data_IF_415662207016
#
_entry.id   IF_415662207016
#
_cell.length_a   1.000
_cell.length_b   1.000
_cell.length_c   1.000
_cell.angle_alpha   90.00
_cell.angle_beta   90.00
_cell.angle_gamma   90.00
#
_symmetry.space_group_name_H-M   'P 1'
#
loop_
_entity.id
_entity.type
_entity.pdbx_description
1 polymer ?
#
# COMPACT_ATOMS: atom_id res chain seq x y z
N UNK A 1 23.01 -54.31 -47.08
CA UNK A 1 21.76 -53.92 -46.88
C UNK A 1 21.96 -52.92 -45.66
N UNK A 2 22.21 -51.31 -46.20
CA UNK A 2 21.90 -50.18 -44.94
C UNK A 2 21.91 -50.02 -44.09
N UNK A 3 23.17 -49.27 -43.41
CA UNK A 3 23.30 -48.75 -42.18
C UNK A 3 22.63 -47.40 -42.76
N UNK A 4 21.51 -46.82 -41.22
CA UNK A 4 20.66 -45.66 -41.43
C UNK A 4 21.62 -44.98 -40.14
N UNK A 5 22.47 -43.97 -39.93
CA UNK A 5 22.74 -43.00 -39.17
C UNK A 5 20.96 -42.22 -39.05
N UNK A 6 21.18 -42.25 -37.28
CA UNK A 6 20.04 -41.40 -37.12
C UNK A 6 20.75 -39.97 -36.51
N UNK A 7 20.81 -38.88 -37.37
CA UNK A 7 21.31 -37.82 -36.75
C UNK A 7 20.09 -37.21 -35.84
N UNK A 8 20.50 -37.28 -33.86
CA UNK A 8 19.97 -36.69 -33.59
C UNK A 8 20.14 -35.05 -33.44
N UNK A 9 19.24 -34.01 -33.36
CA UNK A 9 19.10 -32.68 -33.50
C UNK A 9 18.88 -32.63 -32.57
N UNK A 10 20.07 -32.28 -31.36
CA UNK A 10 19.70 -31.33 -30.19
C UNK A 10 19.24 -29.68 -29.98
N UNK A 11 17.69 -29.70 -30.06
CA UNK A 11 17.57 -28.34 -29.73
C UNK A 11 17.90 -27.63 -28.64
N UNK A 12 18.98 -26.56 -28.85
CA UNK A 12 18.78 -26.01 -27.26
C UNK A 12 17.71 -24.94 -26.94
N UNK A 13 17.03 -25.50 -26.13
CA UNK A 13 16.17 -24.36 -24.93
C UNK A 13 16.91 -23.34 -24.82
N UNK A 14 16.90 -21.94 -25.52
CA UNK A 14 17.44 -20.99 -24.78
C UNK A 14 15.83 -20.31 -23.97
N UNK A 15 16.23 -20.63 -22.26
CA UNK A 15 15.35 -20.36 -21.20
C UNK A 15 16.23 -19.08 -21.57
N UNK A 16 15.56 -17.96 -21.88
CA UNK A 16 15.17 -16.52 -21.52
C UNK A 16 14.73 -16.06 -19.93
N UNK A 17 15.68 -16.37 -18.80
CA UNK A 17 15.67 -15.94 -17.93
C UNK A 17 15.24 -13.85 -17.64
N UNK A 18 13.71 -13.58 -17.79
CA UNK A 18 13.62 -12.62 -17.69
C UNK A 18 13.95 -12.62 -15.67
N UNK A 19 14.86 -10.90 -15.83
CA UNK A 19 15.01 -11.04 -15.31
C UNK A 19 13.78 -10.19 -14.51
N UNK A 20 13.09 -10.86 -13.31
CA UNK A 20 12.16 -10.57 -12.36
C UNK A 20 12.61 -9.39 -11.68
N UNK A 21 12.65 -7.92 -12.34
CA UNK A 21 12.70 -6.43 -11.85
C UNK A 21 12.69 -6.63 -10.15
N UNK A 22 13.42 -6.19 -9.29
CA UNK A 22 12.62 -6.43 -7.74
C UNK A 22 11.89 -4.80 -7.39
N UNK A 23 10.74 -5.54 -7.26
CA UNK A 23 10.03 -4.16 -6.49
C UNK A 23 10.73 -3.64 -5.36
N UNK A 24 11.14 -2.32 -5.31
CA UNK A 24 11.31 -2.00 -4.06
C UNK A 24 10.45 -1.05 -3.33
N UNK A 25 10.44 -1.11 -1.91
CA UNK A 25 9.65 -1.13 -0.93
C UNK A 25 9.65 0.03 0.08
N UNK A 26 9.59 1.33 0.08
CA UNK A 26 9.39 1.93 1.10
C UNK A 26 8.95 1.57 1.93
N UNK A 27 9.14 1.23 3.15
CA UNK A 27 8.89 1.43 4.53
C UNK A 27 8.97 2.22 5.52
N UNK A 28 7.30 2.76 6.23
CA UNK A 28 7.90 4.27 6.79
C UNK A 28 7.53 3.48 8.62
N UNK A 29 9.13 3.77 8.76
CA UNK A 29 8.96 3.42 10.52
C UNK A 29 8.73 4.76 11.49
N UNK A 30 7.99 3.96 12.09
CA UNK A 30 7.62 5.59 13.00
C UNK A 30 7.35 6.33 12.88
N UNK A 31 7.88 7.58 12.67
CA UNK A 31 6.53 8.67 12.59
C UNK A 31 8.16 9.88 11.30
N UNK A 32 9.16 9.05 10.90
CA UNK A 32 10.64 9.96 10.51
C UNK A 32 11.14 9.17 9.75
N UNK A 33 11.13 7.73 9.42
CA UNK A 33 12.18 6.86 8.73
C UNK A 33 11.85 6.41 7.70
N UNK A 34 12.10 6.06 6.51
CA UNK A 34 11.87 5.01 5.46
C UNK A 34 13.30 4.39 5.21
N UNK A 35 12.48 2.83 5.58
CA UNK A 35 13.27 2.05 4.79
C UNK A 35 13.55 1.72 3.61
N UNK A 36 14.35 1.67 2.70
CA UNK A 36 14.27 1.07 1.67
C UNK A 36 14.34 -0.50 1.82
N UNK A 37 13.59 -1.37 1.32
CA UNK A 37 13.27 -2.64 0.94
C UNK A 37 13.50 -3.38 -0.19
N UNK A 38 14.63 -3.81 -0.31
CA UNK A 38 14.63 -5.03 -1.56
C UNK A 38 13.81 -6.40 -1.53
N UNK A 39 12.96 -6.20 -1.65
CA UNK A 39 12.03 -7.31 -2.00
C UNK A 39 12.61 -8.66 -2.61
N UNK A 40 13.71 -8.71 -3.19
CA UNK A 40 14.70 -10.09 -3.75
C UNK A 40 15.61 -10.12 -3.10
N UNK A 41 15.95 -9.54 -2.19
CA UNK A 41 17.13 -9.61 -1.49
C UNK A 41 16.52 -10.03 0.05
N UNK A 42 15.17 -9.96 0.36
CA UNK A 42 14.32 -10.06 1.67
C UNK A 42 14.82 -9.13 3.15
N UNK A 43 15.61 -8.14 2.16
CA UNK A 43 16.37 -6.65 3.74
C UNK A 43 16.36 -5.72 3.10
N UNK A 44 15.95 -4.76 4.11
CA UNK A 44 16.50 -3.27 3.94
C UNK A 44 17.83 -3.17 3.99
N UNK A 45 17.62 -2.40 2.32
CA UNK A 45 19.57 -1.96 1.93
C UNK A 45 19.31 -0.50 2.19
N UNK A 46 19.15 0.30 3.01
CA UNK A 46 19.13 1.13 3.25
C UNK A 46 18.08 2.16 4.86
N UNK A 47 18.28 2.92 5.52
CA UNK A 47 17.49 3.97 5.61
C UNK A 47 17.54 5.25 5.86
N UNK A 48 16.98 6.43 5.87
CA UNK A 48 17.07 7.91 5.68
C UNK A 48 15.53 8.64 6.90
N UNK A 49 16.54 9.05 7.28
CA UNK A 49 15.76 10.21 8.35
C UNK A 49 14.90 10.87 7.38
N UNK A 50 13.52 11.61 7.41
CA UNK A 50 12.98 12.61 6.51
C UNK A 50 13.30 13.40 7.29
N UNK A 51 13.46 14.87 6.57
CA UNK A 51 14.05 15.99 7.25
C UNK A 51 13.29 16.81 6.72
N UNK A 52 12.66 18.05 7.12
CA UNK A 52 11.61 19.20 6.86
C UNK A 52 10.45 19.46 7.09
N UNK A 53 10.17 18.05 8.23
CA UNK A 53 8.54 18.08 8.28
C UNK A 53 8.62 18.47 9.58
N UNK A 54 7.26 18.87 9.82
CA UNK A 54 7.01 19.85 10.67
C UNK A 54 6.47 19.04 11.88
N UNK A 55 6.06 17.75 11.95
CA UNK A 55 5.65 16.75 12.80
C UNK A 55 6.46 15.14 12.65
N UNK A 56 5.10 14.13 12.35
CA UNK A 56 5.31 13.18 12.05
C UNK A 56 4.93 12.55 11.56
N UNK A 57 5.17 11.57 9.65
CA UNK A 57 4.56 11.61 9.13
C UNK A 57 3.53 10.46 9.89
N UNK A 58 2.43 10.13 9.01
CA UNK A 58 1.29 9.42 9.15
C UNK A 58 1.04 8.38 8.43
N UNK A 59 1.45 8.59 7.09
CA UNK A 59 1.41 7.99 6.68
C UNK A 59 2.27 8.11 5.28
N UNK A 60 2.45 7.50 3.82
CA UNK A 60 3.27 7.61 2.65
C UNK A 60 2.61 6.56 1.25
N UNK A 61 2.53 7.25 0.46
CA UNK A 61 2.30 6.60 -0.89
C UNK A 61 2.81 7.59 -1.90
N UNK A 62 2.81 6.19 -2.88
CA UNK A 62 3.53 6.82 -4.14
C UNK A 62 2.40 7.45 -5.26
N UNK A 63 2.61 8.69 -6.08
CA UNK A 63 1.36 9.23 -6.48
C UNK A 63 1.75 8.91 -7.94
N UNK A 64 0.29 7.55 -8.61
CA UNK A 64 0.67 7.18 -9.69
C UNK A 64 1.09 8.25 -10.85
N UNK A 65 0.67 9.34 -10.93
CA UNK A 65 0.34 10.64 -12.08
C UNK A 65 1.93 11.06 -11.90
N UNK A 66 2.75 11.13 -11.24
CA UNK A 66 4.02 11.51 -10.98
C UNK A 66 5.20 10.88 -11.08
N UNK A 67 5.06 9.56 -10.25
CA UNK A 67 5.96 8.55 -9.08
C UNK A 67 6.75 9.07 -8.38
N UNK A 68 6.42 10.09 -7.66
CA UNK A 68 6.84 10.53 -6.69
C UNK A 68 6.15 9.97 -4.79
N UNK A 69 7.27 9.84 -3.76
CA UNK A 69 6.72 9.42 -2.75
C UNK A 69 6.46 10.68 -1.88
N UNK A 70 4.84 11.16 -1.60
CA UNK A 70 4.46 11.27 -0.70
C UNK A 70 4.09 11.13 0.54
N UNK A 71 4.58 12.09 1.20
CA UNK A 71 3.70 11.96 2.91
C UNK A 71 3.06 12.95 3.56
N UNK A 72 1.94 12.52 4.11
CA UNK A 72 0.79 13.02 5.04
C UNK A 72 1.73 13.34 6.33
N UNK A 73 1.77 14.97 7.21
CA UNK A 73 2.26 15.01 8.34
C UNK A 73 0.69 14.95 9.20
N UNK A 74 1.30 14.95 10.53
CA UNK A 74 0.28 14.92 11.54
C UNK A 74 -0.50 16.04 11.80
N UNK A 75 0.48 16.94 11.31
CA UNK A 75 -0.06 18.77 11.31
C UNK A 75 -1.24 19.15 10.03
N UNK A 76 -1.26 17.99 9.29
CA UNK A 76 -1.59 18.33 7.86
C UNK A 76 -1.30 18.37 6.25
N UNK A 77 -0.45 18.73 7.02
CA UNK A 77 1.19 18.83 5.51
C UNK A 77 1.24 18.07 4.61
N UNK A 78 1.03 18.24 3.67
CA UNK A 78 1.59 17.04 2.22
C UNK A 78 3.21 17.24 1.94
N UNK A 79 4.12 16.48 1.86
CA UNK A 79 5.24 16.53 1.53
C UNK A 79 5.20 15.83 0.64
N UNK A 80 6.26 16.42 -0.76
CA UNK A 80 6.83 14.98 -1.55
C UNK A 80 8.56 14.47 -0.54
N UNK A 81 9.06 13.45 -0.84
CA UNK A 81 9.99 13.12 -0.17
C UNK A 81 10.99 12.49 -1.02
N UNK A 82 12.13 13.35 -1.05
CA UNK A 82 13.08 12.45 -2.02
C UNK A 82 13.95 11.16 -1.35
N UNK A 83 14.57 10.89 -2.15
CA UNK A 83 15.47 9.05 -1.67
C UNK A 83 16.58 9.39 -0.95
N UNK A 84 16.90 11.31 -0.59
CA UNK A 84 17.69 11.65 0.40
C UNK A 84 17.42 11.84 1.49
N UNK A 85 15.53 11.45 1.94
CA UNK A 85 14.66 11.78 3.25
C UNK A 85 14.44 13.51 2.90
N UNK A 86 15.15 13.94 2.27
CA UNK A 86 14.54 15.43 2.31
C UNK A 86 13.05 15.81 1.50
N UNK A 87 12.22 15.95 2.94
CA UNK A 87 10.83 16.67 2.38
C UNK A 87 10.69 18.06 1.89
N UNK A 88 9.88 18.41 0.64
CA UNK A 88 9.53 19.59 0.25
C UNK A 88 7.44 20.01 0.48
N UNK A 89 7.30 20.72 1.08
CA UNK A 89 5.82 21.15 1.33
C UNK A 89 5.43 21.40 -0.14
N UNK A 90 4.50 20.60 -0.28
CA UNK A 90 3.42 20.16 -1.59
C UNK A 90 2.05 21.25 -1.23
N UNK A 91 1.64 21.05 -0.54
CA UNK A 91 -0.10 21.97 0.09
C UNK A 91 -0.08 21.50 1.27
N UNK A 92 -1.35 22.20 2.02
CA UNK A 92 -1.86 21.16 3.27
C UNK A 92 -3.21 21.14 3.43
N UNK A 93 -3.48 20.22 3.83
CA UNK A 93 -4.93 20.05 4.44
C UNK A 93 -6.06 20.98 4.94
N UNK A 94 -6.78 21.34 3.83
CA UNK A 94 -7.83 22.25 5.05
C UNK A 94 -8.90 21.65 6.38
N UNK A 95 -8.61 20.22 5.83
CA UNK A 95 -9.57 19.23 6.87
C UNK A 95 -8.58 18.14 7.13
N UNK A 96 -8.21 17.97 8.79
CA UNK A 96 -7.24 16.72 8.63
C UNK A 96 -8.56 15.54 9.65
N UNK A 97 -7.96 14.73 9.79
CA UNK A 97 -8.46 13.93 10.96
C UNK A 97 -8.58 14.28 12.13
N UNK A 98 -8.92 13.77 13.64
CA UNK A 98 -9.00 14.08 14.61
C UNK A 98 -7.57 13.86 15.30
N UNK A 99 -6.77 14.76 16.03
CA UNK A 99 -5.54 14.45 16.67
C UNK A 99 -5.84 13.23 17.62
N UNK A 100 -4.73 12.27 17.14
CA UNK A 100 -4.26 10.69 18.00
C UNK A 100 -5.35 9.58 17.56
N UNK A 101 -6.07 10.26 16.23
CA UNK A 101 -6.39 8.80 15.62
C UNK A 101 -5.57 8.34 14.57
N UNK A 102 -5.33 6.57 14.53
CA UNK A 102 -4.18 6.30 14.12
C UNK A 102 -4.78 6.26 12.31
N UNK A 103 -3.94 7.01 11.35
CA UNK A 103 -4.43 7.04 9.54
C UNK A 103 -3.91 6.17 8.67
N UNK A 104 -4.10 6.09 7.72
CA UNK A 104 -3.85 5.20 6.54
C UNK A 104 -3.82 6.47 5.43
N UNK A 105 -3.36 6.06 4.45
CA UNK A 105 -3.02 7.13 2.99
C UNK A 105 -2.65 6.37 2.18
N UNK A 106 -3.57 6.47 1.01
CA UNK A 106 -3.19 5.95 -0.62
C UNK A 106 -3.72 6.69 -1.43
N UNK A 107 -3.64 6.33 -2.59
CA UNK A 107 -3.45 7.60 -4.01
C UNK A 107 -4.50 6.15 -4.95
N UNK A 108 -6.08 6.75 -5.00
CA UNK A 108 -6.37 6.51 -6.29
C UNK A 108 -5.61 7.09 -7.77
N UNK A 109 -5.64 6.18 -8.39
CA UNK A 109 -4.57 6.01 -9.62
C UNK A 109 -6.02 6.76 -10.88
N UNK A 110 -7.11 6.63 -10.70
CA UNK A 110 -7.90 7.24 -11.35
C UNK A 110 -8.40 8.17 -11.53
N UNK A 111 -9.06 8.60 -9.78
CA UNK A 111 -9.07 9.89 -9.26
C UNK A 111 -8.53 10.63 -9.29
N UNK A 112 -6.59 10.46 -9.05
CA UNK A 112 -5.24 11.63 -8.53
C UNK A 112 -5.87 12.40 -7.20
N UNK A 113 -6.43 11.39 -6.36
CA UNK A 113 -6.64 12.10 -5.07
C UNK A 113 -6.24 11.08 -4.28
N UNK A 114 -5.02 11.87 -3.06
CA UNK A 114 -5.43 10.90 -1.90
C UNK A 114 -6.18 10.37 -0.57
N UNK A 115 -6.71 9.55 -0.52
CA UNK A 115 -7.35 9.16 0.22
C UNK A 115 -6.47 9.14 1.65
N UNK A 116 -7.31 9.24 3.01
CA UNK A 116 -6.93 9.61 3.60
C UNK A 116 -7.82 9.22 4.74
N UNK A 117 -7.52 7.90 5.24
CA UNK A 117 -8.63 6.87 6.31
C UNK A 117 -7.96 6.90 7.78
N UNK A 118 -9.23 7.24 8.79
CA UNK A 118 -9.27 7.50 10.20
C UNK A 118 -9.39 5.78 10.82
N UNK A 119 -8.92 4.88 11.84
CA UNK A 119 -9.40 3.95 12.58
C UNK A 119 -10.66 4.03 12.82
N UNK A 120 -11.26 5.31 13.36
CA UNK A 120 -12.23 6.10 13.90
C UNK A 120 -13.29 6.19 13.07
N UNK A 121 -13.26 5.65 11.64
CA UNK A 121 -14.12 5.53 10.51
C UNK A 121 -13.98 7.18 9.61
N UNK A 122 -13.53 7.93 9.69
CA UNK A 122 -13.52 9.06 8.82
C UNK A 122 -12.83 8.58 7.59
N UNK A 123 -13.54 8.72 6.73
CA UNK A 123 -13.17 8.45 5.43
C UNK A 123 -12.68 10.13 4.50
N UNK A 124 -11.60 10.80 4.20
CA UNK A 124 -11.42 11.83 3.56
C UNK A 124 -10.72 11.78 1.87
N UNK A 125 -11.05 12.38 1.11
CA UNK A 125 -10.22 12.57 0.16
C UNK A 125 -9.71 13.93 -0.47
N UNK A 126 -8.66 13.89 -0.91
CA UNK A 126 -7.51 15.22 -0.95
C UNK A 126 -7.11 15.91 -2.01
N UNK A 127 -7.08 16.47 -2.18
CA UNK A 127 -6.34 16.73 -3.92
C UNK A 127 -4.91 17.63 -3.21
N UNK A 128 -4.03 17.12 -3.42
CA UNK A 128 -2.63 16.80 -3.60
C UNK A 128 -1.75 18.23 -3.35
N UNK A 129 -2.57 19.13 -4.51
CA UNK A 129 -1.91 19.96 -5.78
C UNK A 129 -2.33 21.41 -4.88
N UNK A 130 -3.47 21.16 -3.93
CA UNK A 130 -3.91 22.37 -3.05
C UNK A 130 -4.80 22.56 -2.11
N UNK A 131 -4.34 21.28 -1.61
CA UNK A 131 -4.65 20.81 -0.08
C UNK A 131 -6.66 20.84 -0.03
N UNK A 132 -6.73 20.71 -0.72
CA UNK A 132 -8.86 20.95 -0.96
C UNK A 132 -9.51 19.31 -0.44
N UNK A 133 -10.24 19.32 0.68
CA UNK A 133 -10.57 18.23 1.46
C UNK A 133 -11.71 17.80 1.35
N UNK A 134 -12.29 17.19 0.36
CA UNK A 134 -14.02 15.94 0.41
C UNK A 134 -13.46 15.65 2.18
N UNK A 135 -14.55 15.91 2.74
CA UNK A 135 -15.61 14.79 3.63
C UNK A 135 -16.28 13.69 2.89
N UNK A 136 -15.68 12.21 2.61
CA UNK A 136 -16.66 11.23 2.25
C UNK A 136 -17.61 10.78 3.38
N UNK A 137 -18.24 9.70 2.94
CA UNK A 137 -19.18 8.65 4.03
C UNK A 137 -18.70 7.93 4.33
N UNK A 138 -18.23 8.13 5.85
CA UNK A 138 -17.74 7.48 7.39
C UNK A 138 -17.69 6.43 6.83
N UNK A 139 -16.83 5.42 7.51
CA UNK A 139 -17.11 4.06 7.13
C UNK A 139 -18.01 3.50 7.72
N UNK A 140 -18.52 2.38 7.01
CA UNK A 140 -20.05 1.47 7.58
C UNK A 140 -19.76 0.01 6.93
N UNK A 141 -19.88 -0.81 7.44
CA UNK A 141 -20.29 -2.16 6.99
C UNK A 141 -21.46 -2.04 6.37
N UNK A 142 -21.51 -2.79 5.41
CA UNK A 142 -22.72 -2.60 4.18
C UNK A 142 -24.08 -3.58 4.93
N UNK A 143 -25.68 -3.31 4.66
CA UNK A 143 -26.28 -3.74 5.65
C UNK A 143 -26.52 -4.91 5.49
N UNK A 144 -25.66 -5.91 4.27
CA UNK A 144 -25.76 -7.27 4.20
C UNK A 144 -24.90 -7.96 4.43
N UNK A 145 -23.80 -7.43 5.63
CA UNK A 145 -22.57 -7.64 5.84
C UNK A 145 -22.80 -8.09 7.19
N UNK A 146 -21.89 -9.50 7.04
CA UNK A 146 -21.60 -10.20 8.38
C UNK A 146 -21.26 -8.95 10.05
N UNK A 147 -20.64 -8.06 9.36
CA UNK A 147 -20.11 -7.17 10.51
C UNK A 147 -20.62 -5.96 10.52
N UNK A 148 -22.27 -6.12 10.36
CA UNK A 148 -23.89 -5.06 10.31
C UNK A 148 -23.70 -4.37 11.14
N UNK A 149 -23.05 -3.12 11.93
CA UNK A 149 -23.24 -2.16 12.48
C UNK A 149 -22.02 -2.62 13.91
N UNK A 150 -21.28 -2.77 13.23
CA UNK A 150 -20.06 -3.18 14.03
C UNK A 150 -19.10 -1.62 13.82
N UNK A 151 -18.47 -0.96 14.75
CA UNK A 151 -17.57 0.05 14.07
C UNK A 151 -16.32 -0.34 13.57
N UNK A 152 -16.09 0.05 12.29
CA UNK A 152 -14.64 -0.39 11.73
C UNK A 152 -13.65 0.75 12.15
N UNK A 153 -12.55 -0.59 11.94
CA UNK A 153 -11.55 -0.11 12.21
C UNK A 153 -10.17 -0.06 11.49
N UNK A 154 -10.15 1.00 10.65
CA UNK A 154 -9.57 0.61 9.16
C UNK A 154 -7.96 1.29 9.92
N UNK A 155 -6.99 0.31 9.63
CA UNK A 155 -5.64 0.18 10.06
C UNK A 155 -4.94 0.31 8.70
N UNK A 156 -5.08 0.06 7.62
CA UNK A 156 -4.36 0.17 6.12
C UNK A 156 -5.47 -0.06 5.34
N UNK A 157 -4.86 0.89 4.13
CA UNK A 157 -5.34 0.49 2.90
C UNK A 157 -4.52 0.78 1.66
N UNK A 158 -5.25 0.23 0.57
CA UNK A 158 -4.54 0.58 -0.98
C UNK A 158 -5.62 0.40 -2.25
N UNK A 159 -5.19 1.03 -3.07
CA UNK A 159 -5.97 1.10 -4.10
C UNK A 159 -5.46 -0.26 -5.17
N UNK A 160 -6.60 -0.41 -5.90
CA UNK A 160 -5.29 -1.37 -7.04
C UNK A 160 -5.37 -0.97 -8.72
N UNK A 161 -4.55 -1.26 -9.37
CA UNK A 161 -3.92 -0.66 -10.80
C UNK A 161 -3.03 0.72 -10.50
N UNK A 162 -2.23 0.77 -9.22
CA UNK A 162 -1.65 2.07 -9.35
C UNK A 162 -0.66 2.19 -9.64
N UNK A 163 -0.87 2.43 -10.82
CA UNK A 163 0.19 3.09 -12.03
C UNK A 163 -0.80 4.26 -12.77
N UNK A 164 -0.09 5.02 -13.85
CA UNK A 164 -0.51 6.23 -14.28
C UNK A 164 -1.21 5.74 -15.82
N UNK A 165 -2.28 6.49 -15.51
CA UNK A 165 -3.63 6.53 -16.50
C UNK A 165 -4.01 5.31 -16.46
N UNK A 166 -4.49 4.77 -15.32
CA UNK A 166 -5.22 3.54 -15.34
C UNK A 166 -6.55 4.05 -15.14
N UNK A 167 -7.77 2.86 -15.90
CA UNK A 167 -8.96 3.30 -16.08
C UNK A 167 -10.16 2.71 -15.15
N UNK A 168 -9.31 1.75 -14.28
CA UNK A 168 -10.33 1.01 -12.82
C UNK A 168 -9.60 0.67 -12.23
N UNK A 169 -9.99 1.14 -10.37
CA UNK A 169 -9.20 0.71 -9.36
C UNK A 169 -10.50 0.32 -8.25
N UNK A 170 -9.92 -0.85 -7.47
CA UNK A 170 -10.57 -1.40 -6.50
C UNK A 170 -10.05 -0.52 -5.02
N UNK A 171 -10.82 -0.37 -4.08
CA UNK A 171 -10.14 0.26 -2.59
C UNK A 171 -10.41 -1.52 -1.58
N UNK A 172 -8.94 -1.73 -0.99
CA UNK A 172 -9.04 -2.58 -0.31
C UNK A 172 -8.45 -2.10 1.10
N UNK A 173 -9.12 -2.46 2.11
CA UNK A 173 -8.74 -2.24 3.83
C UNK A 173 -8.31 -2.95 4.44
N UNK A 174 -7.78 -2.96 5.15
CA UNK A 174 -7.40 -3.69 6.48
C UNK A 174 -7.98 -3.34 7.74
N UNK A 175 -9.47 -4.11 8.19
CA UNK A 175 -9.63 -4.08 9.49
C UNK A 175 -9.18 -4.43 10.65
N UNK A 176 -8.35 -3.91 11.61
CA UNK A 176 -7.41 -4.41 12.63
C UNK A 176 -8.37 -5.04 13.75
N UNK A 177 -9.52 -4.74 13.93
CA UNK A 177 -10.90 -5.62 14.92
C UNK A 177 -11.11 -6.95 14.25
N UNK A 178 -11.55 -7.01 13.12
CA UNK A 178 -11.78 -8.02 12.32
C UNK A 178 -10.10 -9.14 12.20
N UNK A 179 -9.22 -8.50 12.09
CA UNK A 179 -8.18 -9.19 11.60
C UNK A 179 -8.28 -9.14 9.83
N UNK A 180 -8.94 -8.60 9.25
CA UNK A 180 -9.44 -9.31 7.81
C UNK A 180 -9.43 -7.73 6.94
N UNK A 181 -9.58 -8.79 5.60
CA UNK A 181 -9.26 -7.65 4.17
C UNK A 181 -11.00 -7.15 3.66
N UNK A 182 -11.10 -6.00 3.70
CA UNK A 182 -12.02 -5.32 3.79
C UNK A 182 -12.23 -5.01 1.97
N UNK A 183 -13.05 -5.27 1.49
CA UNK A 183 -13.07 -4.22 0.53
C UNK A 183 -14.16 -3.11 0.29
N UNK A 184 -13.62 -1.83 0.05
CA UNK A 184 -14.46 -0.48 0.23
C UNK A 184 -15.24 -0.20 -1.11
N UNK A 185 -16.55 -0.32 -1.25
CA UNK A 185 -17.13 -0.28 -2.48
C UNK A 185 -18.57 0.50 -1.91
N UNK A 186 -19.40 1.16 -2.44
CA UNK A 186 -17.74 2.48 -2.85
C UNK A 186 -17.35 3.31 -2.28
N UNK A 187 -16.20 3.63 -2.85
CA UNK A 187 -15.28 4.38 -1.86
C UNK A 187 -15.93 5.34 -1.05
N UNK A 188 -16.41 6.60 -1.80
CA UNK A 188 -17.38 7.51 -1.19
C UNK A 188 -18.13 7.33 -0.74
N UNK A 189 -18.77 6.27 -0.60
CA UNK A 189 -19.66 6.27 0.39
C UNK A 189 -19.56 5.30 1.78
N UNK A 190 -18.27 5.16 1.34
CA UNK A 190 -17.55 4.70 2.77
C UNK A 190 -17.92 3.28 2.97
N UNK A 191 -18.51 2.14 2.46
CA UNK A 191 -19.09 1.04 2.52
C UNK A 191 -18.03 -0.06 2.27
N UNK A 192 -18.76 -0.83 3.49
CA UNK A 192 -17.51 -1.71 3.42
C UNK A 192 -18.48 -2.97 3.40
N UNK A 193 -17.37 -4.07 2.58
CA UNK A 193 -17.85 -5.75 2.38
C UNK A 193 -16.18 -6.38 2.51
N UNK A 194 -16.48 -7.21 4.23
CA UNK A 194 -15.54 -8.11 4.34
C UNK A 194 -15.37 -9.64 3.29
N UNK A 195 -13.95 -9.45 3.56
CA UNK A 195 -13.65 -10.56 2.49
C UNK A 195 -13.48 -12.28 3.01
N UNK A 196 -12.49 -11.53 4.11
CA UNK A 196 -12.20 -12.97 5.17
C UNK A 196 -10.85 -12.15 5.47
N UNK A 197 -10.37 -13.42 6.34
CA UNK A 197 -9.52 -13.07 7.53
C UNK A 197 -8.59 -13.21 7.39
N UNK A 198 -7.57 -12.65 7.51
CA UNK A 198 -5.99 -12.74 7.72
C UNK A 198 -5.42 -13.73 7.92
N UNK A 199 -5.72 -14.68 9.08
CA UNK A 199 -5.48 -15.80 9.31
C UNK A 199 -4.41 -15.63 10.03
N UNK A 200 -3.58 -14.53 10.49
CA UNK A 200 -2.31 -14.05 11.26
C UNK A 200 -2.81 -13.01 12.35
N UNK A 201 -1.95 -12.86 13.32
CA UNK A 201 -2.16 -11.82 14.19
C UNK A 201 -1.09 -10.51 14.70
N UNK A 202 -1.44 -9.79 14.59
CA UNK A 202 -0.76 -8.52 13.80
C UNK A 202 -0.88 -7.12 15.08
N UNK A 203 -0.29 -6.75 15.36
CA UNK A 203 -0.84 -5.47 16.26
C UNK A 203 -0.61 -4.37 15.45
N UNK A 204 0.03 -4.03 14.32
CA UNK A 204 0.35 -3.27 13.31
C UNK A 204 0.85 -3.66 12.19
N UNK A 205 0.12 -3.42 10.94
CA UNK A 205 0.29 -4.11 10.10
C UNK A 205 0.24 -2.54 8.82
N UNK A 206 1.46 -2.76 7.96
CA UNK A 206 1.45 -2.06 6.42
C UNK A 206 0.55 -2.71 4.89
N UNK A 207 -0.19 -2.33 4.72
CA UNK A 207 -0.42 -3.02 2.69
C UNK A 207 -0.47 -1.86 2.05
N UNK A 208 0.19 -2.49 1.03
CA UNK A 208 0.07 -1.95 -0.28
C UNK A 208 -0.27 -3.24 -1.59
N UNK A 209 -0.79 -2.51 -2.80
CA UNK A 209 -0.94 -3.20 -3.88
C UNK A 209 -0.12 -2.83 -5.07
N UNK A 210 0.89 -3.62 -5.05
CA UNK A 210 1.44 -3.80 -6.48
C UNK A 210 0.70 -3.95 -7.92
N UNK A 211 0.72 -3.32 -9.54
CA UNK A 211 0.51 -3.46 -10.46
C UNK A 211 1.53 -3.56 -11.17
N UNK A 212 1.07 -4.25 -12.40
CA UNK A 212 2.00 -4.19 -13.96
C UNK A 212 1.56 -3.57 -14.74
N UNK A 213 0.89 -2.92 -14.26
CA UNK A 213 -0.27 -2.08 -15.45
C UNK A 213 -1.03 -2.56 -16.65
N UNK A 214 -0.90 -3.87 -16.65
CA UNK A 214 -1.51 -4.55 -17.79
C UNK A 214 -2.79 -5.49 -17.22
N UNK A 215 -2.93 -5.43 -15.66
CA UNK A 215 -3.93 -5.62 -15.50
C UNK A 215 -3.63 -6.70 -14.24
N UNK A 216 -2.56 -7.31 -13.69
CA UNK A 216 -1.96 -7.68 -12.64
C UNK A 216 -1.82 -7.10 -11.21
N UNK A 217 -2.57 -7.28 -10.16
CA UNK A 217 -2.57 -6.92 -8.84
C UNK A 217 -1.80 -8.15 -7.96
N UNK A 218 -0.70 -7.48 -7.31
CA UNK A 218 0.04 -8.43 -6.06
C UNK A 218 -0.37 -7.36 -4.67
N UNK A 219 -1.46 -8.05 -3.50
CA UNK A 219 -1.44 -7.54 -2.42
C UNK A 219 -0.33 -7.66 -1.52
N UNK A 220 0.07 -6.90 -0.94
CA UNK A 220 1.26 -7.23 0.06
C UNK A 220 1.11 -6.69 1.76
N UNK A 221 1.28 -7.66 2.25
CA UNK A 221 1.16 -6.61 3.92
C UNK A 221 2.62 -7.02 4.87
N UNK A 222 2.75 -5.89 5.43
CA UNK A 222 4.34 -6.01 6.15
C UNK A 222 3.46 -6.20 7.65
N UNK A 223 3.41 -7.01 8.52
CA UNK A 223 3.63 -6.66 9.90
C UNK A 223 5.05 -7.69 11.01
N UNK A 224 5.15 -6.09 11.12
CA UNK A 224 6.62 -6.32 12.11
C UNK A 224 8.33 -6.26 10.50
N UNK A 225 8.78 -7.33 10.61
CA UNK A 225 10.11 -7.86 9.98
C UNK A 225 9.39 -8.52 8.93
N UNK A 226 7.80 -9.04 8.84
CA UNK A 226 7.46 -10.42 8.15
C UNK A 226 6.78 -10.00 7.00
N UNK A 227 7.01 -9.82 5.63
CA UNK A 227 6.43 -10.00 4.28
C UNK A 227 5.08 -11.03 4.13
N UNK A 228 3.96 -11.05 3.61
CA UNK A 228 3.08 -11.53 3.20
C UNK A 228 1.90 -10.77 2.19
N UNK A 229 2.27 -12.03 1.76
CA UNK A 229 1.12 -11.76 0.20
C UNK A 229 -0.20 -12.16 0.91
N UNK A 230 -1.22 -11.02 0.29
CA UNK A 230 -2.78 -11.76 0.48
C UNK A 230 -3.27 -11.38 -0.66
N UNK A 231 -4.25 -13.09 -0.55
CA UNK A 231 -5.11 -13.65 -1.86
C UNK A 231 -6.63 -11.95 -1.36
N UNK A 232 -6.26 -11.61 -2.41
CA UNK A 232 -7.35 -10.22 -2.26
C UNK A 232 -9.08 -11.23 -2.89
N UNK A 233 -9.00 -12.06 -2.95
CA UNK A 233 -10.60 -12.73 -3.50
C UNK A 233 -10.81 -13.30 -2.28
N UNK A 234 -9.56 -13.87 -1.02
CA UNK A 234 -10.32 -14.82 0.06
C UNK A 234 -9.61 -14.01 1.35
N UNK A 235 -9.00 -13.25 1.15
CA UNK A 235 -8.18 -12.09 2.58
C UNK A 235 -7.23 -13.28 3.16
N UNK A 236 -6.93 -14.10 2.69
CA UNK A 236 -5.89 -15.29 2.97
C UNK A 236 -4.55 -14.67 3.17
N UNK A 237 -3.73 -14.24 4.03
CA UNK A 237 -2.11 -14.12 3.93
C UNK A 237 -1.48 -15.44 4.13
N UNK A 238 -0.45 -15.67 3.12
CA UNK A 238 0.62 -16.20 3.00
C UNK A 238 2.13 -15.70 3.20
N UNK A 239 2.70 -16.16 4.41
CA UNK A 239 3.71 -15.90 4.50
C UNK A 239 4.89 -15.87 3.11
N UNK A 240 5.89 -14.96 2.64
CA UNK A 240 6.95 -14.66 1.53
C UNK A 240 8.10 -14.47 1.78
N UNK A 241 8.23 -13.65 2.96
CA UNK A 241 9.67 -13.50 3.34
C UNK A 241 9.87 -13.08 4.68
N UNK A 242 11.04 -13.35 5.70
CA UNK A 242 11.31 -12.39 6.70
C UNK A 242 12.35 -11.56 6.14
N UNK A 243 11.76 -10.47 6.31
CA UNK A 243 12.74 -8.82 6.21
C UNK A 243 13.74 -8.48 7.16
N UNK A 244 14.65 -8.82 6.31
CA UNK A 244 15.55 -8.52 7.36
C UNK A 244 16.37 -6.61 7.73
N UNK A 245 16.70 -5.58 8.70
CA UNK A 245 16.92 -4.68 8.21
C UNK A 245 16.00 -3.61 8.78
N UNK A 246 14.69 -3.43 8.83
CA UNK A 246 13.83 -3.27 9.25
C UNK A 246 13.83 -3.06 10.88
N UNK A 247 13.84 -2.02 11.80
CA UNK A 247 13.78 -2.21 13.16
C UNK A 247 13.02 -0.56 13.17
N UNK A 248 11.77 -1.59 13.99
CA UNK A 248 11.22 -0.39 14.45
C UNK A 248 9.57 -0.81 13.94
N UNK A 249 8.52 -0.52 14.50
CA UNK A 249 7.08 -0.59 13.93
C UNK A 249 7.16 0.09 12.52
N UNK A 250 6.90 -0.87 11.21
CA UNK A 250 6.48 -0.49 10.21
C UNK A 250 4.83 0.15 10.55
N UNK A 251 4.63 1.37 9.75
CA UNK A 251 3.54 1.89 9.70
C UNK A 251 2.43 2.35 8.68
N UNK A 252 3.32 1.75 7.70
CA UNK A 252 3.12 2.15 6.58
C UNK A 252 4.16 1.61 5.22
N UNK A 253 3.81 1.15 3.80
CA UNK A 253 4.47 0.61 3.05
C UNK A 253 4.15 1.39 1.83
N UNK A 254 4.77 1.91 1.00
CA UNK A 254 4.62 2.36 -0.43
C UNK A 254 5.55 1.07 -1.69
N UNK A 255 4.83 1.22 -2.66
CA UNK A 255 5.69 -0.07 -3.51
C UNK A 255 6.06 1.54 -4.47
N UNK A 256 7.06 1.38 -4.40
CA UNK A 256 7.97 2.18 -5.71
C UNK A 256 8.17 1.56 -6.93
N UNK A 257 7.28 2.21 -7.93
CA UNK A 257 7.68 1.87 -8.81
C UNK A 257 8.95 1.19 -10.01
N UNK A 258 8.83 -0.08 -10.60
CA UNK A 258 9.33 -0.59 -11.57
C UNK A 258 9.86 0.07 -12.87
#
# INVERSE_FOLDING_TARGET
MNYRSIFAASAALMLSSAAANAAQVAALIGGDTIAMVDTAQKKATGSVKVTGISGALVGVDVRPADGMLYGLVDDGSIVTIAMDGKATMKSKLDTMLAKGVAATVDFNPVADRLRVMGADGMNLRANVDDGKVTKDGDHKFADSDMHKGEKPNIVAGAYTNSVKGAKETGLFNIDGTIGGLIKQAPPNDGVLGAIGKLGIKADTVAFDIWSDGTGKNEAWLMAGGTLYSIDLATGKATEAAKITGVSGTVKDIAIMGM
#
